data_IF_472313840702
#
_entry.id   IF_472313840702
#
_cell.length_a   1.000
_cell.length_b   1.000
_cell.length_c   1.000
_cell.angle_alpha   90.00
_cell.angle_beta   90.00
_cell.angle_gamma   90.00
#
_symmetry.space_group_name_H-M   'P 1'
#
loop_
_entity.id
_entity.type
_entity.pdbx_description
1 polymer ?
#
# COMPACT_ATOMS: atom_id res chain seq x y z
N UNK A 1 24.17 69.82 8.80
CA UNK A 1 22.54 69.35 8.28
C UNK A 1 22.97 67.75 8.89
N UNK A 2 22.22 67.20 10.23
CA UNK A 2 23.46 66.18 10.57
C UNK A 2 22.20 65.09 10.25
N UNK A 3 22.57 64.21 9.14
CA UNK A 3 21.97 62.83 8.74
C UNK A 3 22.21 61.88 9.94
N UNK A 4 20.43 61.51 10.99
CA UNK A 4 20.35 60.29 11.37
C UNK A 4 20.01 59.19 10.51
N UNK A 5 21.07 58.18 10.67
CA UNK A 5 20.42 56.71 10.24
C UNK A 5 20.25 56.48 11.25
N UNK A 6 19.19 55.75 11.52
CA UNK A 6 18.61 54.54 12.23
C UNK A 6 18.61 53.11 11.96
N UNK A 7 19.22 52.21 12.11
CA UNK A 7 19.49 50.83 11.98
C UNK A 7 18.29 50.06 13.04
N UNK A 8 17.29 49.66 12.60
CA UNK A 8 16.53 48.88 12.68
C UNK A 8 17.30 47.01 12.95
N UNK A 9 17.33 46.74 14.22
CA UNK A 9 17.62 45.54 14.23
C UNK A 9 16.71 44.46 13.79
N UNK A 10 16.92 43.58 12.71
CA UNK A 10 15.93 42.50 12.26
C UNK A 10 16.06 41.09 13.35
N UNK A 11 15.40 41.15 14.66
CA UNK A 11 15.60 39.94 15.34
C UNK A 11 14.52 38.82 14.26
N UNK A 12 15.50 38.25 13.66
CA UNK A 12 14.85 36.20 13.10
C UNK A 12 14.82 35.54 14.27
N UNK A 13 13.48 35.33 14.43
CA UNK A 13 12.48 34.69 15.01
C UNK A 13 13.07 33.36 14.15
N UNK A 14 14.16 32.46 14.62
CA UNK A 14 14.68 30.72 14.16
C UNK A 14 13.58 30.08 14.88
N UNK A 15 12.22 29.83 14.13
CA UNK A 15 11.13 28.98 14.80
C UNK A 15 11.82 27.62 14.47
N UNK A 16 12.31 26.96 15.64
CA UNK A 16 12.67 25.43 15.15
C UNK A 16 11.61 24.53 15.18
N UNK A 17 10.85 24.53 14.36
CA UNK A 17 9.83 23.53 13.99
C UNK A 17 10.48 21.88 14.01
N UNK A 18 10.36 21.40 15.43
CA UNK A 18 10.86 20.01 15.50
C UNK A 18 9.81 19.34 14.87
N UNK A 19 10.38 18.30 13.84
CA UNK A 19 9.72 17.63 12.82
C UNK A 19 8.69 16.67 13.51
N UNK A 20 7.56 16.69 13.24
CA UNK A 20 6.32 15.64 13.64
C UNK A 20 6.70 14.55 13.91
N UNK A 21 7.45 13.59 12.74
CA UNK A 21 8.07 12.65 12.54
C UNK A 21 9.51 12.98 12.04
N UNK A 22 10.29 11.93 12.28
CA UNK A 22 11.72 11.61 12.08
C UNK A 22 11.80 10.09 11.35
N UNK A 23 13.08 10.29 9.97
CA UNK A 23 13.12 8.97 9.56
C UNK A 23 13.89 7.97 10.26
N UNK A 24 12.85 6.77 10.19
CA UNK A 24 13.56 5.73 10.83
C UNK A 24 14.04 5.23 9.94
N UNK A 25 13.67 4.60 8.69
CA UNK A 25 13.89 3.82 7.19
C UNK A 25 13.58 4.66 6.16
N UNK A 26 14.91 4.60 5.14
CA UNK A 26 15.11 4.76 3.95
C UNK A 26 15.24 3.66 3.31
N UNK A 27 14.43 3.28 2.60
CA UNK A 27 14.40 1.55 1.66
C UNK A 27 15.43 1.72 0.52
N UNK A 28 15.58 2.93 0.11
CA UNK A 28 16.84 2.78 -0.73
C UNK A 28 16.25 2.27 -2.32
N UNK A 29 17.00 2.79 -3.79
CA UNK A 29 16.61 2.34 -4.98
C UNK A 29 17.69 1.44 -5.75
N UNK A 30 18.63 1.20 -5.02
CA UNK A 30 19.32 0.29 -5.25
C UNK A 30 19.08 -1.14 -5.14
N UNK A 31 20.04 -2.15 -5.64
CA UNK A 31 19.79 -3.45 -5.56
C UNK A 31 19.99 -4.18 -3.83
N UNK A 32 20.11 -2.95 -3.26
CA UNK A 32 20.42 -3.29 -1.33
C UNK A 32 18.54 -2.39 -1.46
N UNK A 33 17.61 -2.39 -1.91
CA UNK A 33 16.12 -2.64 -1.54
C UNK A 33 15.92 -3.63 -1.15
N UNK A 34 16.00 -4.88 -1.72
CA UNK A 34 15.53 -6.36 -1.87
C UNK A 34 16.48 -7.24 -0.72
N UNK A 35 17.70 -6.64 0.08
CA UNK A 35 18.14 -6.80 1.26
C UNK A 35 17.56 -6.79 2.46
N UNK A 36 16.54 -5.92 2.53
CA UNK A 36 15.52 -5.29 3.27
C UNK A 36 14.64 -6.31 3.51
N UNK A 37 14.24 -7.10 2.64
CA UNK A 37 13.21 -8.10 2.50
C UNK A 37 13.36 -9.47 1.99
N UNK A 38 12.54 -10.38 2.86
CA UNK A 38 12.53 -11.70 2.27
C UNK A 38 11.94 -11.79 1.36
N UNK A 39 11.99 -12.83 0.52
CA UNK A 39 11.28 -13.36 -0.68
C UNK A 39 10.26 -14.42 -0.32
N UNK A 40 8.90 -14.55 0.08
CA UNK A 40 8.29 -16.06 -0.12
C UNK A 40 7.72 -16.82 -0.85
N UNK A 41 8.17 -17.73 -0.91
CA UNK A 41 7.92 -19.08 -1.91
C UNK A 41 7.40 -19.95 -1.63
N UNK A 42 6.67 -19.80 -0.83
CA UNK A 42 5.60 -20.93 -0.18
C UNK A 42 3.90 -20.88 -0.95
N UNK A 43 3.17 -21.47 -1.19
CA UNK A 43 1.60 -21.25 -2.09
C UNK A 43 1.51 -20.19 -1.46
N UNK A 44 0.66 -19.67 -2.21
CA UNK A 44 0.00 -18.29 -2.25
C UNK A 44 -1.00 -18.35 -0.73
N UNK A 45 -0.79 -17.99 0.34
CA UNK A 45 -2.20 -18.23 1.50
C UNK A 45 -4.18 -17.81 0.83
N UNK A 46 -3.82 -16.50 -0.01
CA UNK A 46 -5.06 -16.56 -0.71
C UNK A 46 -5.66 -17.68 -1.36
N UNK A 47 -4.97 -18.76 -2.00
CA UNK A 47 -5.47 -19.49 -2.91
C UNK A 47 -5.42 -19.15 -4.49
N UNK A 48 -4.05 -18.29 -5.16
CA UNK A 48 -4.02 -17.63 -6.15
C UNK A 48 -3.10 -18.75 -7.45
N UNK A 49 -3.27 -18.14 -8.92
CA UNK A 49 -2.58 -18.91 -9.50
C UNK A 49 -1.26 -18.55 -9.75
N UNK A 50 -0.65 -18.40 -8.97
CA UNK A 50 0.62 -17.48 -8.65
C UNK A 50 1.67 -18.40 -8.14
N UNK A 51 3.12 -18.55 -9.16
CA UNK A 51 4.19 -19.04 -8.61
C UNK A 51 5.35 -18.07 -8.23
N UNK A 52 5.03 -18.01 -6.36
CA UNK A 52 6.27 -17.09 -5.96
C UNK A 52 7.27 -17.12 -5.85
N UNK A 53 8.26 -16.74 -6.28
CA UNK A 53 10.12 -17.60 -6.91
C UNK A 53 10.83 -16.51 -5.78
N UNK A 54 11.97 -17.60 -5.32
CA UNK A 54 12.78 -16.67 -4.70
C UNK A 54 14.04 -15.44 -5.33
N UNK A 55 14.87 -14.62 -4.86
CA UNK A 55 14.82 -13.04 -4.96
C UNK A 55 15.93 -13.87 -6.43
N UNK A 56 16.89 -15.15 -6.65
CA UNK A 56 17.83 -14.99 -8.01
C UNK A 56 16.65 -15.16 -8.69
N UNK A 57 15.88 -16.73 -8.94
CA UNK A 57 14.96 -16.92 -9.98
C UNK A 57 14.32 -15.82 -10.48
N UNK A 58 13.86 -14.84 -9.43
CA UNK A 58 13.29 -13.61 -10.14
C UNK A 58 13.97 -12.49 -10.55
N UNK A 59 15.32 -12.47 -10.14
CA UNK A 59 16.62 -11.70 -10.90
C UNK A 59 17.08 -12.07 -12.40
N UNK A 60 17.08 -13.73 -12.27
CA UNK A 60 17.02 -14.18 -13.90
C UNK A 60 16.40 -14.31 -14.78
N UNK A 61 14.90 -14.27 -14.32
CA UNK A 61 13.38 -14.07 -14.68
C UNK A 61 13.75 -12.49 -15.34
N UNK A 62 14.39 -12.03 -14.75
CA UNK A 62 13.66 -10.36 -15.23
C UNK A 62 12.56 -9.50 -14.27
N UNK A 63 11.95 -10.43 -13.51
CA UNK A 63 10.89 -9.76 -12.42
C UNK A 63 11.41 -8.90 -11.50
N UNK A 64 12.55 -8.69 -11.17
CA UNK A 64 12.89 -7.67 -10.35
C UNK A 64 14.27 -6.81 -10.63
N UNK A 65 14.67 -5.55 -10.64
CA UNK A 65 15.32 -5.17 -10.86
C UNK A 65 15.60 -3.93 -9.78
N UNK A 66 16.66 -2.94 -9.97
CA UNK A 66 16.84 -2.03 -9.30
C UNK A 66 17.85 -0.92 -9.41
N UNK A 67 17.64 0.72 -10.31
CA UNK A 67 18.76 1.41 -10.70
C UNK A 67 17.87 2.64 -10.76
N UNK A 68 18.18 3.37 -9.73
CA UNK A 68 17.45 4.75 -9.45
C UNK A 68 15.58 4.39 -9.48
N UNK A 69 14.98 4.01 -9.48
CA UNK A 69 14.15 2.96 -9.36
C UNK A 69 13.94 1.55 -8.94
N UNK A 70 12.91 1.03 -7.88
CA UNK A 70 12.70 -0.32 -8.14
C UNK A 70 11.51 -0.91 -8.80
N UNK A 71 11.83 -2.04 -9.88
CA UNK A 71 11.36 -2.82 -10.33
C UNK A 71 10.76 -3.65 -10.06
N UNK A 72 9.42 -4.43 -9.77
CA UNK A 72 9.19 -5.68 -9.26
C UNK A 72 7.93 -6.07 -10.02
N UNK A 73 7.94 -6.80 -11.28
CA UNK A 73 6.52 -7.35 -11.95
C UNK A 73 6.41 -8.89 -11.93
N UNK A 74 5.81 -9.25 -13.14
CA UNK A 74 5.37 -10.62 -13.37
C UNK A 74 6.07 -11.15 -14.08
N UNK A 75 6.10 -12.95 -14.28
CA UNK A 75 6.20 -13.32 -15.88
C UNK A 75 4.80 -12.83 -16.91
N UNK A 76 5.43 -12.36 -17.66
CA UNK A 76 4.78 -11.42 -18.81
C UNK A 76 4.90 -12.56 -20.46
N UNK A 77 5.57 -13.42 -20.41
CA UNK A 77 6.41 -13.75 -21.65
C UNK A 77 5.90 -15.50 -21.87
N UNK A 78 5.98 -16.30 -21.22
CA UNK A 78 5.64 -17.48 -20.93
C UNK A 78 4.35 -18.15 -20.50
N UNK A 79 3.71 -18.60 -20.99
CA UNK A 79 2.48 -19.80 -20.77
C UNK A 79 2.97 -20.29 -19.24
N UNK A 80 2.17 -19.85 -18.65
CA UNK A 80 2.35 -20.34 -17.35
C UNK A 80 1.80 -22.00 -16.64
N UNK A 81 2.91 -22.64 -16.04
CA UNK A 81 2.44 -24.41 -15.73
C UNK A 81 1.51 -24.08 -14.84
N UNK A 82 1.15 -25.39 -13.92
CA UNK A 82 0.50 -25.39 -13.34
C UNK A 82 0.46 -24.68 -11.90
N UNK A 83 1.62 -24.86 -11.49
CA UNK A 83 2.04 -24.17 -10.54
C UNK A 83 1.55 -22.45 -10.51
N UNK A 84 0.93 -22.07 -11.35
CA UNK A 84 0.43 -20.37 -11.88
C UNK A 84 1.82 -19.84 -12.13
N UNK A 85 1.68 -18.47 -12.51
CA UNK A 85 2.53 -17.07 -13.27
C UNK A 85 2.95 -17.06 -12.28
N UNK A 86 4.70 -17.07 -12.63
CA UNK A 86 5.96 -16.74 -11.84
C UNK A 86 5.72 -15.12 -11.69
N UNK A 87 5.78 -14.41 -9.86
CA UNK A 87 5.74 -13.17 -9.33
C UNK A 87 6.52 -13.34 -7.88
N UNK A 88 6.81 -12.19 -7.74
CA UNK A 88 7.38 -11.98 -6.21
C UNK A 88 6.46 -11.56 -5.30
N UNK A 89 6.75 -12.31 -4.01
CA UNK A 89 6.20 -11.79 -2.67
C UNK A 89 7.03 -11.21 -1.58
N UNK A 90 7.29 -10.00 -1.57
CA UNK A 90 8.64 -9.32 -0.96
C UNK A 90 7.63 -8.88 0.74
N UNK A 91 8.24 -9.21 1.89
CA UNK A 91 8.10 -8.92 3.21
C UNK A 91 9.67 -8.45 3.75
N UNK A 92 9.12 -7.24 4.31
CA UNK A 92 10.13 -6.62 4.88
C UNK A 92 10.74 -7.46 6.22
N UNK A 93 12.44 -7.04 5.95
CA UNK A 93 12.61 -8.06 7.64
C UNK A 93 12.38 -7.21 8.99
N UNK A 94 12.23 -6.12 8.40
CA UNK A 94 11.94 -5.14 9.69
C UNK A 94 10.14 -5.22 9.78
N UNK A 95 9.98 -5.14 11.58
CA UNK A 95 8.60 -4.70 11.60
C UNK A 95 8.59 -3.24 12.40
N UNK A 96 7.14 -2.80 12.24
CA UNK A 96 6.98 -1.80 12.81
C UNK A 96 5.55 -1.43 13.64
N UNK A 97 5.04 -0.98 14.91
CA UNK A 97 4.58 -0.30 15.47
C UNK A 97 4.16 0.87 15.46
N UNK A 98 3.43 1.27 14.91
CA UNK A 98 2.80 2.42 14.37
C UNK A 98 3.88 3.17 13.76
N UNK A 99 3.58 4.38 12.87
CA UNK A 99 4.78 5.50 12.51
C UNK A 99 4.03 6.25 11.31
N UNK A 100 4.65 6.69 10.00
CA UNK A 100 4.04 6.93 9.04
C UNK A 100 5.13 6.77 7.99
N UNK A 101 4.14 5.60 6.80
CA UNK A 101 5.04 5.21 5.75
C UNK A 101 4.37 5.93 4.59
N UNK A 102 5.90 6.18 3.91
CA UNK A 102 5.25 6.88 2.96
C UNK A 102 6.08 6.32 1.48
N UNK A 103 4.94 6.19 0.67
CA UNK A 103 4.92 4.96 -1.02
C UNK A 103 5.38 5.98 -1.94
N UNK A 104 5.92 6.38 -3.00
CA UNK A 104 6.57 7.24 -3.76
C UNK A 104 6.21 6.07 -4.87
N UNK A 105 5.13 6.23 -5.44
CA UNK A 105 5.20 5.34 -7.31
C UNK A 105 5.17 6.00 -8.17
N UNK A 106 6.00 5.28 -9.33
CA UNK A 106 5.67 5.98 -10.58
C UNK A 106 4.96 5.01 -11.25
N UNK A 107 4.78 3.44 -11.11
CA UNK A 107 3.69 2.57 -11.50
C UNK A 107 3.03 1.51 -10.41
N UNK A 108 2.31 1.01 -10.35
CA UNK A 108 1.85 0.00 -10.16
C UNK A 108 1.17 -0.84 -10.80
N UNK A 109 0.64 -2.18 -10.68
CA UNK A 109 0.01 -3.32 -11.52
C UNK A 109 -1.20 -2.53 -12.34
N UNK A 110 -0.95 -2.67 -13.67
CA UNK A 110 -2.86 -2.14 -13.75
C UNK A 110 -3.73 -3.00 -13.57
N UNK A 111 -4.73 -2.13 -13.93
CA UNK A 111 -6.28 -3.10 -14.14
C UNK A 111 -6.54 -4.33 -15.21
N UNK A 112 -5.91 -5.52 -14.95
CA UNK A 112 -6.06 -6.73 -16.00
C UNK A 112 -6.73 -7.48 -15.09
N UNK A 113 -7.61 -7.91 -16.15
CA UNK A 113 -8.22 -9.32 -15.57
C UNK A 113 -7.17 -9.95 -15.27
N UNK A 114 -7.43 -10.86 -14.17
CA UNK A 114 -7.10 -12.07 -13.42
C UNK A 114 -5.48 -11.28 -12.36
N UNK A 115 -4.91 -10.17 -12.33
CA UNK A 115 -4.23 -9.70 -11.29
C UNK A 115 -5.20 -9.18 -9.87
N UNK A 116 -4.04 -9.88 -8.91
CA UNK A 116 -4.74 -9.44 -7.76
C UNK A 116 -3.35 -8.48 -7.04
N UNK A 117 -3.15 -7.41 -7.53
CA UNK A 117 -1.77 -6.66 -6.89
C UNK A 117 -2.09 -5.37 -5.32
N UNK A 118 -1.43 -6.39 -4.19
CA UNK A 118 -1.21 -5.40 -2.67
C UNK A 118 0.10 -4.70 -2.65
N UNK A 119 -0.22 -3.39 -1.52
CA UNK A 119 1.02 -3.09 -1.12
C UNK A 119 -0.09 -2.99 0.30
N UNK A 120 0.98 -3.63 1.25
CA UNK A 120 -0.09 -3.75 2.64
C UNK A 120 0.69 -4.16 3.93
N UNK A 121 0.36 -3.96 5.04
CA UNK A 121 0.89 -4.35 6.09
C UNK A 121 0.12 -5.42 7.15
N UNK A 122 1.27 -6.57 7.39
CA UNK A 122 1.02 -7.52 8.06
C UNK A 122 2.04 -7.95 9.57
N UNK A 123 1.06 -8.02 10.52
CA UNK A 123 0.93 -8.70 11.26
C UNK A 123 1.57 -10.04 11.57
N UNK A 124 2.06 -10.55 12.83
CA UNK A 124 2.15 -11.75 12.87
C UNK A 124 1.25 -13.17 13.23
N UNK A 125 0.68 -13.72 13.04
CA UNK A 125 -0.15 -14.59 13.73
C UNK A 125 -1.57 -14.73 13.38
N UNK A 126 -1.76 -14.39 11.90
CA UNK A 126 -2.87 -13.58 11.15
C UNK A 126 -4.18 -14.15 11.73
N UNK A 127 -5.50 -13.36 11.70
CA UNK A 127 -5.28 -12.05 12.07
C UNK A 127 -5.51 -11.19 13.41
N UNK A 128 -4.16 -11.91 14.06
CA UNK A 128 -4.23 -11.44 15.45
C UNK A 128 -3.41 -10.23 16.28
N UNK A 129 -2.40 -10.21 15.00
CA UNK A 129 -2.13 -8.40 14.77
C UNK A 129 -2.19 -7.64 13.78
N UNK A 130 -3.35 -8.28 12.99
CA UNK A 130 -3.77 -7.39 12.19
C UNK A 130 -3.24 -7.17 10.85
N UNK A 131 -4.24 -7.08 9.65
CA UNK A 131 -3.78 -6.42 8.10
C UNK A 131 -4.13 -4.99 8.00
N UNK A 132 -3.25 -4.29 7.02
CA UNK A 132 -3.87 -2.83 6.73
C UNK A 132 -2.91 -2.90 4.95
N UNK A 133 -4.25 -2.73 4.45
CA UNK A 133 -4.15 -2.80 2.66
C UNK A 133 -4.37 -1.40 2.93
N UNK A 134 -3.12 -1.08 1.97
CA UNK A 134 -3.28 0.54 1.69
C UNK A 134 -3.24 0.68 0.08
N UNK A 135 -2.82 -0.66 -0.50
CA UNK A 135 -3.00 -0.37 -2.05
C UNK A 135 -3.82 -2.19 -2.40
N UNK A 136 -5.06 -2.34 -2.81
CA UNK A 136 -5.42 -3.34 -3.13
C UNK A 136 -6.63 -2.96 -4.15
N UNK A 137 -6.64 -4.13 -4.70
CA UNK A 137 -7.75 -4.19 -5.47
C UNK A 137 -7.80 -5.43 -6.89
N UNK A 138 -9.03 -5.92 -7.65
CA UNK A 138 -8.17 -6.96 -8.09
C UNK A 138 -9.51 -7.33 -9.86
N UNK A 139 -8.68 -7.42 -10.89
CA UNK A 139 -8.97 -7.52 -12.00
C UNK A 139 -8.90 -5.92 -12.97
N UNK A 140 -10.08 -5.74 -13.54
CA UNK A 140 -10.02 -4.41 -14.08
C UNK A 140 -10.56 -3.33 -12.63
N UNK A 141 -10.65 -3.61 -11.71
CA UNK A 141 -10.52 -2.47 -11.16
C UNK A 141 -10.31 -1.02 -11.19
N UNK A 142 -10.24 -0.10 -11.18
CA UNK A 142 -10.01 1.14 -11.66
C UNK A 142 -9.86 2.36 -10.42
N UNK A 143 -10.24 1.86 -9.07
CA UNK A 143 -9.76 2.70 -7.88
C UNK A 143 -9.63 1.38 -6.67
N UNK A 144 -8.97 2.56 -5.40
CA UNK A 144 -8.31 1.41 -4.85
C UNK A 144 -9.15 1.48 -3.66
N UNK A 145 -9.19 0.10 -3.18
CA UNK A 145 -10.11 -0.20 -2.28
C UNK A 145 -8.75 -0.47 -0.93
N UNK A 146 -8.83 0.51 0.19
CA UNK A 146 -7.90 0.01 1.27
C UNK A 146 -9.00 -0.59 2.41
N UNK A 147 -8.44 -1.47 3.02
CA UNK A 147 -9.20 -2.48 3.97
C UNK A 147 -8.44 -2.95 5.00
N UNK A 148 -9.04 -3.10 6.20
CA UNK A 148 -8.33 -3.47 7.51
C UNK A 148 -8.90 -5.02 7.53
N UNK A 149 -8.03 -5.78 8.27
CA UNK A 149 -8.75 -6.67 9.03
C UNK A 149 -7.85 -7.67 10.21
N UNK A 150 -8.86 -7.73 11.15
CA UNK A 150 -8.35 -8.20 12.47
C UNK A 150 -9.25 -9.09 13.43
N UNK A 151 -9.42 -9.35 14.80
CA UNK A 151 -9.72 -10.23 15.99
C UNK A 151 -11.05 -9.23 15.64
N UNK A 152 -11.98 -10.24 16.27
CA UNK A 152 -13.43 -9.50 16.77
C UNK A 152 -13.54 -8.72 18.09
N UNK A 153 -14.31 -7.35 18.07
CA UNK A 153 -14.37 -6.25 18.86
C UNK A 153 -13.56 -4.93 18.05
N UNK A 154 -13.23 -4.84 16.55
CA UNK A 154 -12.69 -3.81 16.08
C UNK A 154 -13.69 -3.16 14.85
N UNK A 155 -14.42 -1.84 15.13
CA UNK A 155 -15.36 -1.37 14.35
C UNK A 155 -14.55 0.18 13.97
N UNK A 156 -15.11 0.89 12.75
CA UNK A 156 -14.52 1.80 12.39
C UNK A 156 -15.97 3.09 11.96
N UNK A 157 -15.92 3.90 12.43
CA UNK A 157 -16.32 5.16 12.12
C UNK A 157 -16.73 5.60 10.79
N UNK A 158 -18.27 6.05 10.23
CA UNK A 158 -18.12 6.56 9.02
C UNK A 158 -18.14 7.97 8.93
N UNK A 159 -16.78 8.82 8.75
CA UNK A 159 -16.74 10.02 8.31
C UNK A 159 -15.25 10.34 8.55
N UNK A 160 -14.67 11.58 8.25
CA UNK A 160 -13.34 11.89 7.97
C UNK A 160 -12.70 11.34 6.72
N UNK A 161 -13.22 10.66 5.79
CA UNK A 161 -12.41 10.79 4.79
C UNK A 161 -13.10 11.14 3.80
N UNK A 162 -12.86 10.88 2.16
CA UNK A 162 -12.83 11.48 0.80
C UNK A 162 -14.03 10.37 0.50
N UNK A 163 -12.73 8.69 0.76
CA UNK A 163 -13.85 7.55 -0.03
C UNK A 163 -15.02 7.13 0.56
N UNK A 164 -15.72 6.13 -0.24
CA UNK A 164 -17.24 5.60 0.41
C UNK A 164 -16.44 4.11 1.07
N UNK A 165 -17.54 4.27 2.44
CA UNK A 165 -17.33 2.97 2.74
C UNK A 165 -17.80 2.00 3.05
N UNK A 166 -17.29 0.63 2.12
CA UNK A 166 -18.19 -0.29 2.32
C UNK A 166 -18.71 -1.26 3.23
N UNK A 167 -17.33 -1.92 4.19
CA UNK A 167 -18.07 -2.57 5.43
C UNK A 167 -16.98 -1.56 6.63
N UNK A 168 -17.76 -1.59 7.66
CA UNK A 168 -17.65 -1.05 9.02
C UNK A 168 -16.78 -1.95 9.72
N UNK A 169 -16.92 -3.26 9.55
CA UNK A 169 -16.53 -4.04 11.00
C UNK A 169 -15.29 -4.60 10.69
N UNK A 170 -14.41 -4.51 11.03
CA UNK A 170 -12.84 -4.98 10.70
C UNK A 170 -12.69 -6.66 10.64
N UNK A 171 -13.41 -7.09 11.53
CA UNK A 171 -13.16 -8.68 11.64
C UNK A 171 -13.78 -9.59 10.68
N UNK A 172 -13.07 -10.54 10.09
CA UNK A 172 -12.78 -11.08 8.90
C UNK A 172 -13.77 -12.35 9.27
N UNK A 173 -15.03 -12.38 10.64
CA UNK A 173 -16.34 -13.37 10.46
C UNK A 173 -17.26 -12.66 10.98
N UNK A 174 -17.07 -11.19 10.61
CA UNK A 174 -18.22 -10.20 11.31
C UNK A 174 -19.61 -10.76 10.34
N UNK A 175 -21.22 -10.50 11.50
CA UNK A 175 -22.02 -11.31 11.06
C UNK A 175 -22.60 -9.61 9.90
N UNK A 176 -23.21 -10.48 9.21
CA UNK A 176 -23.38 -9.60 8.21
C UNK A 176 -23.09 -8.92 7.14
N UNK A 177 -21.72 -9.42 7.26
CA UNK A 177 -20.83 -9.12 6.11
C UNK A 177 -20.27 -10.50 5.18
N UNK A 178 -19.35 -10.29 3.92
CA UNK A 178 -18.95 -11.30 3.34
C UNK A 178 -17.45 -11.70 4.28
N UNK A 179 -17.62 -13.34 4.64
CA UNK A 179 -16.11 -13.26 5.26
C UNK A 179 -14.86 -12.80 4.44
N UNK A 180 -14.04 -12.34 5.60
CA UNK A 180 -12.77 -12.10 5.44
C UNK A 180 -13.30 -10.87 4.18
N UNK A 181 -13.91 -9.96 4.98
CA UNK A 181 -14.46 -8.56 3.63
C UNK A 181 -13.58 -7.53 4.70
N UNK A 182 -13.25 -7.83 5.80
CA UNK A 182 -12.70 -6.69 6.75
C UNK A 182 -13.45 -5.58 6.62
N UNK A 183 -13.28 -4.23 7.01
CA UNK A 183 -13.68 -2.93 7.14
C UNK A 183 -13.11 -2.11 6.07
N UNK A 184 -13.86 -1.93 5.34
CA UNK A 184 -13.41 -1.43 3.62
C UNK A 184 -13.99 -0.33 3.84
N UNK A 185 -12.98 0.98 2.99
CA UNK A 185 -13.17 1.87 2.30
C UNK A 185 -12.57 2.47 0.45
N UNK A 186 -13.71 2.15 -0.41
CA UNK A 186 -13.31 2.08 -1.21
C UNK A 186 -13.22 3.97 -2.01
N UNK A 187 -11.89 4.07 -2.37
CA UNK A 187 -11.58 5.31 -3.08
C UNK A 187 -12.65 5.44 -4.69
N UNK A 188 -12.95 6.93 -4.95
CA UNK A 188 -13.76 7.41 -5.87
C UNK A 188 -13.30 7.91 -7.03
N UNK A 189 -11.80 7.98 -7.22
CA UNK A 189 -11.20 8.55 -8.12
C UNK A 189 -9.99 7.26 -8.66
N UNK A 190 -10.52 7.01 -10.44
CA UNK A 190 -9.69 6.54 -10.45
C UNK A 190 -8.23 6.54 -11.01
N UNK A 191 -7.33 7.74 -10.39
CA UNK A 191 -6.13 8.42 -10.16
C UNK A 191 -5.63 7.54 -9.18
N UNK A 192 -6.24 6.65 -8.62
CA UNK A 192 -5.72 5.83 -6.79
C UNK A 192 -5.42 4.97 -7.47
N UNK A 193 -5.67 4.08 -8.90
CA UNK A 193 -5.27 3.01 -8.86
C UNK A 193 -5.47 2.16 -10.20
N UNK A 194 -3.99 0.94 -10.43
CA UNK A 194 -4.06 0.78 -11.74
C UNK A 194 -4.01 1.88 -12.93
N UNK A 195 -4.37 1.56 -13.82
CA UNK A 195 -4.05 1.77 -15.58
C UNK A 195 -4.36 3.73 -15.01
N UNK A 196 -5.27 3.94 -14.36
CA UNK A 196 -5.73 5.67 -13.66
C UNK A 196 -4.41 5.99 -13.39
N UNK A 197 -3.76 5.54 -12.54
CA UNK A 197 -3.06 5.48 -11.49
C UNK A 197 -1.81 5.55 -12.03
N UNK A 198 -1.31 4.70 -13.46
CA UNK A 198 -0.02 4.56 -14.07
C UNK A 198 -0.24 5.34 -15.36
N UNK A 199 -1.45 5.99 -15.85
CA UNK A 199 -1.34 6.93 -17.03
C UNK A 199 -1.22 7.74 -16.46
N UNK A 200 -1.45 8.45 -15.61
CA UNK A 200 -1.05 10.30 -14.96
C UNK A 200 0.34 10.06 -14.03
N UNK A 201 1.36 9.16 -14.18
CA UNK A 201 2.78 9.24 -13.43
C UNK A 201 2.27 8.54 -12.29
N UNK A 202 1.89 8.13 -11.68
CA UNK A 202 1.24 7.35 -10.22
C UNK A 202 1.34 8.89 -9.00
N UNK A 203 2.25 8.57 -8.64
CA UNK A 203 1.94 9.25 -6.82
C UNK A 203 2.64 8.59 -5.69
N UNK A 204 1.77 9.31 -4.26
CA UNK A 204 2.28 9.06 -3.54
C UNK A 204 0.96 8.48 -2.44
N UNK A 205 1.74 7.15 -1.78
CA UNK A 205 0.79 7.03 -0.77
C UNK A 205 1.21 6.90 0.13
N UNK A 206 0.27 7.71 1.63
CA UNK A 206 1.06 8.00 2.93
C UNK A 206 0.27 7.71 4.19
N UNK A 207 0.58 6.65 4.73
CA UNK A 207 -0.16 5.96 5.58
C UNK A 207 0.37 6.33 6.55
N UNK A 208 -0.38 7.05 7.85
CA UNK A 208 0.00 7.39 9.08
C UNK A 208 -1.20 6.17 10.10
N UNK A 209 -0.34 5.35 11.22
CA UNK A 209 -0.57 4.64 11.56
C UNK A 209 -0.41 5.31 13.46
N UNK A 210 -1.47 5.45 14.21
CA UNK A 210 -1.08 5.69 15.66
C UNK A 210 -1.68 4.64 16.62
N UNK A 211 -2.20 4.95 17.95
CA UNK A 211 -3.03 4.24 18.60
C UNK A 211 -4.70 4.83 18.55
N UNK A 212 -5.00 6.06 17.77
CA UNK A 212 -6.09 6.17 17.58
C UNK A 212 -6.69 5.77 16.29
N UNK A 213 -5.82 5.54 16.09
CA UNK A 213 -6.75 4.70 14.24
C UNK A 213 -5.20 5.28 13.07
N UNK A 214 -5.98 4.82 11.95
CA UNK A 214 -5.22 4.84 10.78
C UNK A 214 -5.82 5.66 10.05
N UNK A 215 -4.97 6.21 9.00
CA UNK A 215 -5.28 7.51 7.89
C UNK A 215 -4.47 7.13 6.85
N UNK A 216 -5.13 6.93 5.80
CA UNK A 216 -4.05 6.65 4.32
C UNK A 216 -4.32 8.00 3.03
N UNK A 217 -3.43 8.72 3.05
CA UNK A 217 -3.86 9.52 1.70
C UNK A 217 -2.98 8.81 0.32
N UNK A 218 -3.71 9.79 -0.42
CA UNK A 218 -3.08 9.43 -2.21
C UNK A 218 -3.04 11.28 -2.31
N UNK A 219 -1.67 11.31 -2.79
CA UNK A 219 -1.03 12.36 -3.56
C UNK A 219 -0.74 12.04 -4.68
N UNK A 220 -1.68 12.74 -5.97
CA UNK A 220 -1.48 12.65 -7.33
C UNK A 220 0.01 12.85 -7.86
N UNK A 221 0.62 12.47 -8.68
CA UNK A 221 1.94 13.09 -9.00
C UNK A 221 1.58 14.26 -9.64
N UNK A 222 2.93 15.59 -8.81
CA UNK A 222 2.69 17.09 -8.95
C UNK A 222 1.83 17.53 -7.89
N UNK A 223 1.43 16.79 -7.14
CA UNK A 223 0.64 17.22 -5.38
C UNK A 223 1.20 17.21 -4.70
N UNK A 224 2.21 16.21 -4.55
CA UNK A 224 3.06 16.12 -3.26
C UNK A 224 2.97 17.19 -2.80
N UNK A 225 2.76 17.04 -1.07
CA UNK A 225 3.28 18.21 0.12
C UNK A 225 4.87 18.36 0.00
N UNK A 226 5.00 19.60 0.23
CA UNK A 226 6.38 20.58 0.20
C UNK A 226 7.20 19.51 1.68
N UNK A 227 6.55 19.58 2.42
CA UNK A 227 7.24 18.52 3.72
C UNK A 227 7.60 16.77 3.59
N UNK A 228 6.90 16.24 2.43
CA UNK A 228 7.15 15.27 2.54
C UNK A 228 8.12 15.63 1.31
N UNK A 229 8.24 16.10 0.51
CA UNK A 229 9.44 16.59 -0.48
C UNK A 229 11.00 16.85 0.46
N UNK A 230 10.21 17.56 1.44
CA UNK A 230 11.58 17.86 2.58
C UNK A 230 12.33 16.85 3.34
N UNK A 231 11.56 15.95 3.25
CA UNK A 231 12.12 14.92 4.41
C UNK A 231 11.52 15.25 5.94
N UNK A 232 10.43 15.67 6.28
CA UNK A 232 9.75 16.59 7.55
C UNK A 232 8.65 16.51 7.69
N UNK A 233 8.10 15.52 7.09
CA UNK A 233 6.46 15.23 6.80
C UNK A 233 5.62 15.40 7.97
N UNK A 234 4.74 15.89 8.33
CA UNK A 234 3.54 16.98 9.03
C UNK A 234 2.22 16.63 8.28
N UNK A 235 1.45 15.05 8.96
CA UNK A 235 0.07 14.83 8.17
C UNK A 235 -1.03 16.30 8.74
N UNK A 236 -0.95 17.13 9.68
CA UNK A 236 -1.79 17.95 10.27
C UNK A 236 -2.44 18.90 9.19
N UNK A 237 -1.05 19.25 8.35
CA UNK A 237 -1.60 20.26 7.14
C UNK A 237 -2.33 19.25 5.54
N UNK A 238 -2.08 18.27 5.47
CA UNK A 238 -2.69 17.30 4.25
C UNK A 238 -4.00 17.42 4.14
N UNK A 239 -4.50 17.64 4.33
CA UNK A 239 -6.08 17.69 4.42
C UNK A 239 -7.01 16.49 4.85
N UNK A 240 -8.15 16.37 3.80
CA UNK A 240 -8.55 14.79 4.78
C UNK A 240 -8.14 14.20 3.98
N UNK A 241 -7.89 12.58 4.48
CA UNK A 241 -7.69 11.74 3.66
C UNK A 241 -8.41 10.80 2.67
N UNK A 242 -8.06 10.34 1.96
CA UNK A 242 -8.44 9.27 0.94
C UNK A 242 -9.72 8.11 2.56
N UNK A 243 -8.90 7.43 2.95
CA UNK A 243 -9.27 6.38 4.07
C UNK A 243 -8.94 7.11 5.14
N UNK A 244 -10.12 7.19 6.52
CA UNK A 244 -9.73 6.89 7.59
C UNK A 244 -10.07 6.10 8.64
N UNK A 245 -9.94 4.91 9.41
CA UNK A 245 -10.01 3.93 10.15
C UNK A 245 -9.80 4.60 11.64
N UNK A 246 -10.93 5.32 11.52
CA UNK A 246 -11.27 6.13 13.33
C UNK A 246 -11.97 4.51 14.00
N UNK A 247 -11.63 4.64 15.30
CA UNK A 247 -12.94 4.09 16.09
C UNK A 247 -14.65 4.58 15.99
N UNK A 248 -15.29 3.44 15.47
CA UNK A 248 -16.53 3.32 16.07
C UNK A 248 -16.45 2.64 17.65
N UNK A 249 -16.11 1.65 17.69
CA UNK A 249 -15.82 1.02 18.66
C UNK A 249 -14.25 0.08 18.21
N UNK A 250 -12.92 -0.42 18.45
CA UNK A 250 -11.95 -0.47 18.49
C UNK A 250 -10.83 0.20 18.45
N UNK A 251 -10.19 -0.92 19.71
CA UNK A 251 -8.50 -0.15 20.32
C UNK A 251 -7.85 -0.80 19.56
N UNK A 252 -6.99 -0.12 18.39
CA UNK A 252 -6.60 -0.56 17.58
C UNK A 252 -4.38 -1.16 18.09
N UNK A 253 -4.11 -0.76 19.36
CA UNK A 253 -3.20 -1.16 19.88
C UNK A 253 -3.30 -2.75 20.29
N UNK A 254 -5.02 -3.01 20.41
CA UNK A 254 -5.63 -4.23 20.81
C UNK A 254 -5.17 -5.50 19.73
N UNK A 255 -5.52 -5.00 18.39
CA UNK A 255 -5.43 -5.29 17.09
C UNK A 255 -4.19 -5.52 16.23
N UNK A 256 -3.55 -4.12 16.11
CA UNK A 256 -2.67 -4.58 14.90
C UNK A 256 -1.51 -3.99 16.15
N UNK A 257 -0.10 -4.70 15.23
CA UNK A 257 1.10 -4.40 16.01
C UNK A 257 1.93 -5.17 15.63
N UNK A 258 3.46 -5.08 15.20
CA UNK A 258 4.64 -5.68 14.86
C UNK A 258 4.57 -6.02 13.43
N UNK A 259 4.20 -4.90 12.48
CA UNK A 259 3.83 -5.44 10.67
C UNK A 259 4.87 -5.02 10.05
N UNK A 260 5.23 -5.73 8.92
CA UNK A 260 6.07 -5.75 8.27
C UNK A 260 5.53 -5.66 6.80
N UNK A 261 5.85 -4.77 6.22
CA UNK A 261 5.21 -4.27 4.99
C UNK A 261 5.35 -5.45 4.17
N UNK A 262 4.45 -5.44 2.92
CA UNK A 262 3.90 -6.57 2.22
C UNK A 262 3.90 -5.68 0.88
N UNK A 263 4.94 -6.58 -0.18
CA UNK A 263 4.39 -6.23 -1.81
C UNK A 263 4.34 -7.77 -2.40
N UNK A 264 3.09 -7.59 -3.20
CA UNK A 264 3.15 -8.47 -4.34
C UNK A 264 2.10 -8.56 -5.47
N UNK A 265 2.19 -9.48 -6.00
CA UNK A 265 0.86 -9.83 -7.41
C UNK A 265 0.44 -11.18 -7.68
N UNK A 266 -0.52 -11.65 -6.64
CA UNK A 266 -1.09 -12.59 -7.10
C UNK A 266 -1.94 -12.73 -8.26
N UNK A 267 -2.70 -13.69 -8.50
CA UNK A 267 -3.59 -13.96 -9.77
C UNK A 267 -4.81 -14.80 -9.17
N UNK A 268 -6.31 -14.44 -9.59
CA UNK A 268 -7.40 -15.48 -9.41
C UNK A 268 -7.56 -15.31 -7.67
N UNK A 269 -7.41 -16.38 -7.45
CA UNK A 269 -7.50 -16.87 -5.93
C UNK A 269 -8.96 -16.68 -5.30
N UNK A 270 -9.08 -16.06 -3.84
CA UNK A 270 -9.88 -15.82 -2.88
C UNK A 270 -10.82 -14.72 -3.26
N UNK A 271 -10.14 -13.90 -4.10
CA UNK A 271 -11.17 -12.62 -4.59
C UNK A 271 -11.47 -12.51 -5.59
N UNK A 272 -9.93 -12.03 -6.46
CA UNK A 272 -9.92 -11.83 -8.02
C UNK A 272 -10.71 -13.08 -9.35
N UNK A 273 -10.28 -14.29 -8.54
CA UNK A 273 -10.47 -15.28 -9.09
C UNK A 273 -12.44 -15.88 -9.01
N UNK A 274 -12.90 -15.29 -6.87
CA UNK A 274 -14.30 -15.29 -6.59
C UNK A 274 -15.27 -14.51 -7.45
N UNK A 275 -14.56 -13.09 -8.20
CA UNK A 275 -15.47 -12.14 -8.75
C UNK A 275 -15.32 -11.87 -10.18
N UNK A 276 -15.05 -13.33 -10.37
CA UNK A 276 -14.46 -13.19 -12.38
C UNK A 276 -15.62 -13.72 -13.30
N UNK A 277 -16.82 -14.42 -12.83
CA UNK A 277 -17.79 -14.86 -13.32
C UNK A 277 -18.73 -13.91 -13.82
N UNK A 278 -18.89 -12.69 -12.26
CA UNK A 278 -19.58 -11.90 -12.60
C UNK A 278 -19.51 -10.55 -12.49
N UNK A 279 -18.04 -10.30 -12.89
CA UNK A 279 -17.15 -9.16 -13.15
C UNK A 279 -17.05 -9.09 -15.02
N UNK A 280 -16.63 -7.96 -15.33
CA UNK A 280 -16.01 -7.58 -16.73
C UNK A 280 -15.41 -8.38 -17.54
N UNK A 281 -14.46 -9.11 -16.79
CA UNK A 281 -13.54 -10.55 -17.07
C UNK A 281 -13.87 -11.64 -17.88
N UNK A 282 -15.25 -12.02 -17.20
CA UNK A 282 -15.99 -13.50 -17.63
C UNK A 282 -16.37 -13.54 -19.26
N UNK A 283 -16.33 -11.97 -19.93
CA UNK A 283 -16.25 -12.16 -21.92
C UNK A 283 -14.87 -12.69 -22.00
N UNK A 284 -13.45 -12.15 -21.47
CA UNK A 284 -12.74 -12.04 -22.49
C UNK A 284 -12.26 -13.82 -21.48
N UNK A 285 -12.63 -14.76 -21.01
CA UNK A 285 -12.42 -16.07 -20.63
C UNK A 285 -13.45 -16.92 -20.24
N UNK A 286 -13.62 -18.07 -20.18
CA UNK A 286 -14.81 -18.44 -18.88
C UNK A 286 -13.63 -19.08 -17.56
N UNK A 287 -12.63 -18.74 -17.26
CA UNK A 287 -11.40 -19.11 -16.43
C UNK A 287 -10.75 -18.37 -15.98
N UNK A 288 -10.49 -17.82 -14.82
CA UNK A 288 -9.37 -17.00 -14.53
C UNK A 288 -8.11 -17.49 -14.82
N UNK A 289 -7.99 -18.92 -13.85
CA UNK A 289 -6.51 -19.47 -14.80
C UNK A 289 -6.17 -19.49 -15.74
N UNK A 290 -7.20 -20.05 -16.76
CA UNK A 290 -7.17 -20.57 -18.50
C UNK A 290 -6.79 -18.85 -18.70
N UNK A 291 -7.08 -18.11 -18.42
CA UNK A 291 -6.70 -16.48 -18.85
C UNK A 291 -5.75 -16.18 -18.49
N UNK A 292 -5.10 -16.46 -17.13
CA UNK A 292 -3.83 -16.18 -16.57
C UNK A 292 -3.11 -16.84 -17.29
N UNK A 293 -2.85 -18.44 -17.25
CA UNK A 293 -2.09 -19.38 -17.88
C UNK A 293 -1.70 -19.16 -19.27
N UNK A 294 -3.01 -18.70 -20.24
CA UNK A 294 -2.45 -18.63 -21.80
C UNK A 294 -2.43 -17.50 -22.41
N UNK A 295 -2.59 -16.21 -21.77
CA UNK A 295 -2.31 -15.14 -21.88
C UNK A 295 -1.31 -14.12 -21.69
N UNK A 296 0.22 -14.45 -21.48
CA UNK A 296 1.18 -13.79 -21.19
C UNK A 296 1.55 -12.13 -21.45
N UNK A 297 1.04 -11.91 -22.49
CA UNK A 297 1.55 -10.75 -22.83
C UNK A 297 0.68 -9.55 -22.50
N UNK A 298 -0.22 -10.28 -21.90
CA UNK A 298 -1.39 -9.12 -21.33
C UNK A 298 -0.80 -8.55 -19.87
N UNK A 299 0.19 -9.27 -19.14
CA UNK A 299 1.22 -8.80 -17.79
C UNK A 299 2.27 -8.37 -18.13
N UNK A 300 2.15 -7.22 -19.11
CA UNK A 300 3.19 -6.49 -19.22
C UNK A 300 3.43 -5.04 -18.60
N UNK A 301 2.16 -4.57 -17.62
CA UNK A 301 1.47 -3.54 -16.80
C UNK A 301 1.32 -4.10 -15.87
N UNK A 302 1.85 -5.33 -15.66
CA UNK A 302 1.57 -5.69 -14.00
C UNK A 302 2.87 -5.64 -13.33
N UNK A 303 3.35 -4.59 -12.92
CA UNK A 303 4.46 -4.20 -12.05
C UNK A 303 4.20 -2.84 -11.39
N UNK A 304 5.16 -3.05 -9.89
CA UNK A 304 5.63 -1.95 -9.64
C UNK A 304 6.30 -0.93 -10.12
N UNK A 305 6.25 0.02 -9.62
CA UNK A 305 7.88 0.62 -9.92
C UNK A 305 8.14 1.75 -8.92
N UNK A 306 9.13 1.56 -8.05
CA UNK A 306 8.70 2.67 -6.91
C UNK A 306 10.02 3.57 -6.52
N UNK A 307 10.01 4.70 -6.61
CA UNK A 307 10.62 5.88 -6.40
C UNK A 307 11.40 6.08 -5.12
N UNK A 308 10.46 5.72 -4.14
CA UNK A 308 11.39 5.65 -2.66
C UNK A 308 10.09 5.03 -1.83
N UNK A 309 10.71 3.98 -0.94
CA UNK A 309 9.94 3.99 0.17
C UNK A 309 10.53 4.41 1.68
N UNK A 310 9.89 4.70 2.36
CA UNK A 310 10.06 5.67 3.65
C UNK A 310 9.16 5.12 4.71
N UNK A 311 10.11 5.23 6.03
CA UNK A 311 9.02 5.11 7.26
C UNK A 311 9.49 5.99 8.34
N UNK A 312 8.36 6.89 8.89
CA UNK A 312 9.11 7.76 9.92
C UNK A 312 8.67 7.41 11.56
N UNK A 313 9.08 7.64 11.75
CA UNK A 313 8.38 7.45 13.69
C UNK A 313 8.40 8.54 13.93
N UNK A 314 7.40 8.74 15.57
CA UNK A 314 7.43 10.11 16.49
C UNK A 314 8.57 10.44 16.87
N UNK A 315 8.96 11.78 17.08
CA UNK A 315 10.24 12.57 17.27
C UNK A 315 10.11 11.92 19.05
N UNK A 316 11.50 11.59 19.05
CA UNK A 316 11.62 11.17 20.70
C UNK A 316 11.51 11.89 21.51
N UNK A 317 10.75 11.16 22.79
CA UNK A 317 9.71 12.05 23.56
C UNK A 317 8.14 12.55 23.17
N UNK A 318 7.65 12.18 22.50
CA UNK A 318 6.07 12.02 22.18
C UNK A 318 5.83 11.15 22.02
N UNK A 319 4.83 10.70 22.37
CA UNK A 319 4.12 9.99 22.60
C UNK A 319 2.65 9.94 22.13
N UNK A 320 2.20 10.25 20.74
CA UNK A 320 0.94 11.28 20.24
C UNK A 320 -0.01 10.14 20.71
N UNK A 321 -0.53 10.17 21.89
CA UNK A 321 -1.66 9.73 22.42
C UNK A 321 -2.66 10.90 21.29
N UNK A 322 -3.46 10.27 20.51
CA UNK A 322 -4.49 11.24 19.72
C UNK A 322 -5.08 12.28 20.07
#
# INVERSE_FOLDING_TARGET
>A
MYIRSTLLPILGLSATGMAAYVLEDDYGTSTSFFDKFSFFTDPDPTGGFVSYVDRNTAQKAGLISANGAVYMGVDHTNVAGSSGRQSVRLTSTKSYTHGLVILDLAHMPGGICGTWPAFWLLGPDWPSHGEIDIIEGVNTQSTNQMTLHSTDGCSIANGGFTGTLLTSNCYDYAPGQETNAGCSIAATSSLTYGTGFNNAGGGIYATEWTSAGISIWFFPRGSTPLDIRAGTPDPTNWGTPLAKFAPGSCDFDAHFSEMQLVFDTTFCGGWAGAVWGSGSCASVESSCQDFVANNPSVFQEAYWLINSLKVYQDAPGRVRRG
#
